data_IF_739352109148
#
_entry.id   IF_739352109148
#
_cell.length_a   1.000
_cell.length_b   1.000
_cell.length_c   1.000
_cell.angle_alpha   90.00
_cell.angle_beta   90.00
_cell.angle_gamma   90.00
#
_symmetry.space_group_name_H-M   'P 1'
#
loop_
_entity.id
_entity.type
_entity.pdbx_description
1 polymer ?
#
# COMPACT_ATOMS: atom_id res chain seq x y z
N UNK A 1 12.15 26.88 9.70
CA UNK A 1 11.84 25.90 9.26
C UNK A 1 10.64 26.04 8.96
N UNK A 2 9.95 26.31 7.76
CA UNK A 2 8.78 26.04 6.97
C UNK A 2 7.77 25.48 7.79
N UNK A 3 6.61 25.34 7.40
CA UNK A 3 5.23 24.06 7.97
C UNK A 3 5.35 23.18 7.07
N UNK A 4 5.68 23.33 5.76
CA UNK A 4 5.84 22.66 4.65
C UNK A 4 6.41 21.51 4.34
N UNK A 5 8.05 22.39 5.40
CA UNK A 5 9.42 21.45 5.08
C UNK A 5 8.86 20.42 6.33
N UNK A 6 8.30 20.94 7.76
CA UNK A 6 8.24 20.45 8.66
C UNK A 6 6.96 18.79 8.92
N UNK A 7 6.13 19.46 7.91
CA UNK A 7 5.29 18.33 7.63
C UNK A 7 5.77 17.12 6.52
N UNK A 8 6.29 17.29 5.60
CA UNK A 8 7.43 16.03 4.67
C UNK A 8 8.05 15.60 5.47
N UNK A 9 8.75 16.36 6.39
CA UNK A 9 9.82 15.52 7.69
C UNK A 9 8.96 14.60 8.07
N UNK A 10 7.55 15.00 8.64
CA UNK A 10 7.26 13.90 9.62
C UNK A 10 6.44 12.32 8.84
N UNK A 11 5.67 13.08 7.66
CA UNK A 11 5.55 12.30 6.82
C UNK A 11 6.60 10.87 6.63
N UNK A 12 7.78 11.52 6.09
CA UNK A 12 9.05 10.68 5.72
C UNK A 12 9.18 9.57 7.39
N UNK A 13 9.46 9.88 8.66
CA UNK A 13 9.44 9.60 9.64
C UNK A 13 8.64 8.46 9.97
N UNK A 14 7.19 8.64 9.36
CA UNK A 14 5.95 8.11 9.84
C UNK A 14 6.17 6.99 8.67
N UNK A 15 6.32 7.32 7.43
CA UNK A 15 6.61 6.14 6.49
C UNK A 15 7.81 5.16 6.85
N UNK A 16 8.88 5.31 7.52
CA UNK A 16 9.74 4.79 7.86
C UNK A 16 9.32 3.73 9.07
N UNK A 17 9.08 4.24 9.64
CA UNK A 17 7.99 3.51 11.00
C UNK A 17 7.33 2.67 10.81
N UNK A 18 6.34 2.59 9.62
CA UNK A 18 5.38 2.07 9.16
C UNK A 18 6.53 0.44 8.41
N UNK A 19 7.27 0.79 7.49
CA UNK A 19 8.12 -0.15 6.75
C UNK A 19 8.72 -0.81 7.78
N UNK A 20 9.33 0.05 9.14
CA UNK A 20 10.10 -1.08 10.10
C UNK A 20 8.93 -1.89 11.24
N UNK A 21 7.78 -1.49 11.21
CA UNK A 21 6.83 -2.21 11.45
C UNK A 21 6.12 -3.34 11.06
N UNK A 22 6.40 -3.70 9.62
CA UNK A 22 6.06 -4.56 8.68
C UNK A 22 6.91 -5.50 8.13
N UNK A 23 7.93 -5.43 8.49
CA UNK A 23 9.16 -6.08 8.34
C UNK A 23 8.82 -7.49 7.52
N UNK A 24 8.20 -8.12 8.76
CA UNK A 24 7.77 -9.50 9.12
C UNK A 24 7.56 -10.20 7.97
N UNK A 25 8.14 -11.58 7.30
CA UNK A 25 7.51 -12.25 6.03
C UNK A 25 6.55 -13.00 6.27
N UNK A 26 5.38 -12.50 5.41
CA UNK A 26 4.36 -13.09 5.72
C UNK A 26 3.89 -14.62 4.63
N UNK A 27 3.41 -15.63 4.63
CA UNK A 27 3.04 -16.07 3.77
C UNK A 27 1.70 -16.15 3.00
N UNK A 28 1.47 -15.56 1.71
CA UNK A 28 0.47 -15.51 1.07
C UNK A 28 -0.17 -16.65 0.33
N UNK A 29 -1.06 -16.88 0.73
CA UNK A 29 -2.44 -18.10 -0.18
C UNK A 29 -3.10 -17.58 -0.78
N UNK A 30 -2.79 -17.70 -2.26
CA UNK A 30 -3.78 -17.59 -3.20
C UNK A 30 -4.20 -18.16 -4.27
N UNK A 31 -5.41 -19.36 -3.78
CA UNK A 31 -6.39 -20.36 -4.41
C UNK A 31 -5.50 -21.64 -4.21
N UNK A 32 -4.80 -21.89 -5.02
CA UNK A 32 -3.90 -23.23 -5.26
C UNK A 32 -2.36 -22.54 -5.07
N UNK A 33 -1.67 -21.71 -4.61
CA UNK A 33 -0.91 -20.81 -4.61
C UNK A 33 0.18 -20.26 -3.43
N UNK A 34 0.84 -20.12 -3.21
CA UNK A 34 1.74 -19.37 -1.93
C UNK A 34 3.08 -18.96 -2.25
N UNK A 35 3.22 -17.52 -1.75
CA UNK A 35 4.13 -16.73 -1.88
C UNK A 35 4.33 -16.15 -0.55
N UNK A 36 5.88 -16.50 -0.43
CA UNK A 36 6.42 -15.27 0.79
C UNK A 36 7.08 -14.03 0.50
N UNK A 37 6.36 -13.31 0.91
CA UNK A 37 6.59 -11.92 1.03
C UNK A 37 6.64 -11.08 1.90
N UNK A 38 7.37 -10.01 2.38
CA UNK A 38 7.25 -8.90 3.41
C UNK A 38 5.57 -8.49 3.65
N UNK A 39 5.45 -8.28 4.85
CA UNK A 39 3.49 -8.09 5.45
C UNK A 39 3.35 -6.04 4.51
N UNK A 40 4.80 -5.50 4.35
CA UNK A 40 4.86 -4.21 3.40
C UNK A 40 4.30 -4.08 2.29
N UNK A 41 5.17 -5.27 1.57
CA UNK A 41 4.51 -5.11 0.44
C UNK A 41 3.21 -6.03 0.40
N UNK A 42 2.56 -6.68 1.24
CA UNK A 42 1.43 -7.48 0.57
C UNK A 42 0.42 -6.25 1.37
N UNK A 43 0.44 -5.01 2.06
CA UNK A 43 -0.01 -4.23 2.53
C UNK A 43 -0.56 -3.18 1.18
N UNK A 44 0.73 -2.31 0.60
CA UNK A 44 0.98 -1.59 -0.39
C UNK A 44 0.40 -2.26 -1.70
N UNK A 45 0.47 -3.29 -1.66
CA UNK A 45 -0.20 -4.10 -3.07
C UNK A 45 -1.44 -4.11 -3.00
N UNK A 46 -2.33 -4.72 -2.23
CA UNK A 46 -3.45 -4.61 -1.88
C UNK A 46 -4.38 -3.77 -1.64
N UNK A 47 -3.26 -2.46 -1.11
CA UNK A 47 -4.13 -1.57 -1.61
C UNK A 47 -4.09 -0.14 -2.73
N UNK A 48 -2.56 -0.71 -3.32
CA UNK A 48 -2.95 -0.47 -5.10
C UNK A 48 -3.93 -0.74 -5.66
N UNK A 49 -3.85 -1.97 -5.37
CA UNK A 49 -5.11 -2.93 -6.55
C UNK A 49 -6.53 -2.28 -6.10
N UNK A 50 -6.83 -2.07 -4.71
CA UNK A 50 -8.09 -1.54 -4.43
C UNK A 50 -8.41 -0.23 -5.01
N UNK A 51 -7.39 0.71 -5.17
CA UNK A 51 -7.32 1.97 -5.72
C UNK A 51 -7.55 1.93 -7.48
N UNK A 52 -6.94 0.88 -8.47
CA UNK A 52 -7.01 0.46 -9.40
C UNK A 52 -8.44 0.18 -9.83
N UNK A 53 -8.55 -0.90 -8.55
CA UNK A 53 -10.31 -1.19 -8.94
C UNK A 53 -11.40 -0.41 -8.76
N UNK A 54 -11.32 0.90 -7.42
CA UNK A 54 -12.60 1.55 -7.82
C UNK A 54 -12.39 3.00 -9.09
N UNK A 55 -10.93 2.74 -9.42
CA UNK A 55 -10.87 3.79 -10.12
C UNK A 55 -11.41 3.05 -12.32
N UNK A 56 -10.64 1.68 -12.15
CA UNK A 56 -10.97 1.16 -13.18
C UNK A 56 -12.90 1.19 -12.85
N UNK A 57 -13.54 0.96 -12.14
CA UNK A 57 -15.17 0.67 -11.56
C UNK A 57 -15.60 2.23 -11.95
N UNK A 58 -15.25 3.24 -11.78
CA UNK A 58 -15.80 4.59 -12.15
C UNK A 58 -15.78 5.24 -13.53
N UNK A 59 -14.64 4.30 -14.47
CA UNK A 59 -14.69 4.45 -15.52
C UNK A 59 -14.98 3.62 -16.32
N UNK A 60 -15.49 2.34 -15.77
CA UNK A 60 -16.44 1.27 -16.51
C UNK A 60 -18.04 2.16 -16.09
N UNK A 61 -18.57 2.76 -15.03
CA UNK A 61 -19.89 3.08 -14.69
C UNK A 61 -20.34 4.74 -15.52
N UNK A 62 -19.00 5.20 -15.77
CA UNK A 62 -19.18 6.61 -16.32
C UNK A 62 -19.24 6.00 -17.70
N UNK A 63 -19.18 5.32 -18.19
CA UNK A 63 -19.20 4.49 -19.60
C UNK A 63 -20.13 4.33 -20.81
N UNK A 64 -21.02 4.21 -19.82
CA UNK A 64 -22.74 3.37 -19.70
C UNK A 64 -23.59 4.73 -19.38
#
# INVERSE_FOLDING_TARGET
>A
MNWKTNGIVALVIIIIIFILQNREVVPVRFLFWSLQMSRVVVLFTTFLLGVLAGWAYTRFVKRF
#
